data_IF_832405511790
#
_entry.id   IF_832405511790
#
_cell.length_a   1.000
_cell.length_b   1.000
_cell.length_c   1.000
_cell.angle_alpha   90.00
_cell.angle_beta   90.00
_cell.angle_gamma   90.00
#
_symmetry.space_group_name_H-M   'P 1'
#
loop_
_entity.id
_entity.type
_entity.pdbx_description
1 polymer ?
#
# COMPACT_ATOMS: atom_id res chain seq x y z
N UNK A 1 88.84 3.64 -23.93
CA UNK A 1 88.00 3.06 -23.81
C UNK A 1 86.70 3.22 -23.61
N UNK A 2 86.36 2.85 -23.11
CA UNK A 2 85.85 2.89 -23.50
C UNK A 2 84.33 3.06 -22.54
N UNK A 3 83.80 2.89 -22.60
CA UNK A 3 82.61 2.85 -22.19
C UNK A 3 81.48 3.10 -21.69
N UNK A 4 81.35 2.96 -21.45
CA UNK A 4 79.94 2.63 -21.20
C UNK A 4 78.94 2.66 -20.88
N UNK A 5 78.00 2.69 -20.78
CA UNK A 5 77.43 2.80 -19.95
C UNK A 5 76.41 2.26 -19.65
N UNK A 6 76.12 1.71 -19.67
CA UNK A 6 74.97 1.83 -19.41
C UNK A 6 73.87 1.81 -19.25
N UNK A 7 72.96 1.75 -18.75
CA UNK A 7 72.26 2.16 -18.64
C UNK A 7 71.12 1.45 -18.62
N UNK A 8 70.75 1.83 -17.98
CA UNK A 8 69.17 1.52 -17.54
C UNK A 8 68.24 1.72 -17.03
N UNK A 9 67.94 1.57 -16.94
CA UNK A 9 67.01 1.34 -16.85
C UNK A 9 66.03 1.67 -16.33
N UNK A 10 65.69 1.31 -16.48
CA UNK A 10 64.73 1.54 -16.09
C UNK A 10 63.58 1.36 -15.49
N UNK A 11 63.31 0.67 -15.64
CA UNK A 11 61.74 0.80 -15.06
C UNK A 11 61.00 0.85 -14.75
N UNK A 12 60.75 0.87 -14.46
CA UNK A 12 59.69 0.94 -13.97
C UNK A 12 58.88 0.61 -13.93
N UNK A 13 57.76 0.54 -13.89
CA UNK A 13 57.19 0.78 -13.51
C UNK A 13 56.36 0.47 -13.08
N UNK A 14 55.97 0.37 -13.02
CA UNK A 14 54.67 0.84 -12.75
C UNK A 14 53.92 0.06 -12.12
N UNK A 15 52.76 0.14 -12.18
CA UNK A 15 51.80 -0.06 -11.88
C UNK A 15 50.82 0.37 -11.61
N UNK A 16 50.69 0.04 -11.54
CA UNK A 16 49.00 0.33 -11.28
C UNK A 16 48.28 0.05 -10.57
N UNK A 17 47.87 -0.08 -10.47
CA UNK A 17 46.77 -0.19 -9.81
C UNK A 17 45.49 0.00 -9.74
N UNK A 18 45.30 -0.74 -9.92
CA UNK A 18 44.40 -0.48 -9.78
C UNK A 18 43.52 -0.45 -9.23
N UNK A 19 42.75 -0.56 -8.89
CA UNK A 19 42.32 -0.68 -8.97
C UNK A 19 41.19 -0.51 -8.37
N UNK A 20 40.30 -0.68 -8.46
CA UNK A 20 39.39 -0.99 -8.39
C UNK A 20 38.28 -0.76 -7.87
N UNK A 21 37.75 -0.33 -7.52
CA UNK A 21 37.37 -0.28 -7.25
C UNK A 21 35.77 -0.51 -7.00
N UNK A 22 35.99 -0.86 -7.01
CA UNK A 22 34.90 -0.67 -6.77
C UNK A 22 33.16 -0.43 -6.37
N UNK A 23 33.12 -0.93 -6.17
CA UNK A 23 32.60 -0.84 -5.97
C UNK A 23 31.18 -0.74 -5.85
N UNK A 24 31.50 -0.95 -5.62
CA UNK A 24 30.61 -0.51 -4.80
C UNK A 24 29.58 -0.17 -4.96
N UNK A 25 29.28 -0.18 -5.07
CA UNK A 25 28.55 -0.21 -5.31
C UNK A 25 27.03 -0.19 -4.34
N UNK A 26 27.31 -0.30 -4.78
CA UNK A 26 26.19 -0.33 -4.22
C UNK A 26 25.01 -0.58 -3.89
N UNK A 27 25.25 -1.04 -3.80
CA UNK A 27 24.37 -0.90 -3.69
C UNK A 27 23.92 -0.51 -2.61
N UNK A 28 23.76 -0.45 -2.72
CA UNK A 28 23.00 -0.05 -1.80
C UNK A 28 22.41 0.10 -2.26
N UNK A 29 21.56 0.24 -2.65
CA UNK A 29 21.53 1.11 -2.32
C UNK A 29 19.92 0.50 -2.70
N UNK A 30 19.57 0.03 -1.97
CA UNK A 30 18.32 -0.36 -1.79
C UNK A 30 18.25 0.76 -1.43
N UNK A 31 17.63 1.56 -1.54
CA UNK A 31 17.06 1.91 -1.06
C UNK A 31 15.80 1.95 -0.40
N UNK A 32 15.73 1.85 0.14
CA UNK A 32 14.13 1.66 0.44
C UNK A 32 13.44 2.45 -0.01
N UNK A 33 12.58 2.39 -0.49
CA UNK A 33 12.32 3.98 -1.40
C UNK A 33 11.61 3.76 0.08
N UNK A 34 11.26 5.13 0.47
CA UNK A 34 10.75 5.82 1.66
C UNK A 34 9.20 5.53 1.29
N UNK A 35 8.97 4.64 1.62
CA UNK A 35 7.55 4.39 1.85
C UNK A 35 6.92 5.85 2.05
N UNK A 36 6.01 6.59 1.32
CA UNK A 36 4.95 7.73 2.22
C UNK A 36 4.07 6.90 2.96
N UNK A 37 4.31 7.71 3.63
CA UNK A 37 3.27 6.86 5.39
C UNK A 37 1.89 7.04 5.43
N UNK A 38 1.29 6.30 5.62
CA UNK A 38 -0.53 5.91 5.36
C UNK A 38 -0.95 5.39 6.31
N UNK A 39 -2.62 5.78 6.18
CA UNK A 39 -3.51 5.13 7.33
C UNK A 39 -4.21 3.62 6.52
N UNK A 40 -4.52 2.93 7.48
CA UNK A 40 -5.59 1.87 6.51
C UNK A 40 -7.01 1.89 7.47
N UNK A 41 -7.38 2.09 6.16
CA UNK A 41 -9.27 1.15 6.71
C UNK A 41 -9.05 0.27 5.98
N UNK A 42 -9.62 -0.87 7.26
CA UNK A 42 -9.71 -2.35 6.78
C UNK A 42 -11.40 -2.25 7.51
N UNK A 43 -11.52 -3.91 7.49
CA UNK A 43 -13.09 -4.27 7.87
C UNK A 43 -13.04 -5.74 7.36
N UNK A 44 -14.30 -5.58 7.20
CA UNK A 44 -15.17 -7.16 7.48
C UNK A 44 -16.70 -6.51 6.91
N UNK A 45 -17.31 -7.63 6.02
CA UNK A 45 -18.31 -6.76 5.41
C UNK A 45 -18.94 -8.51 5.82
N UNK A 46 -20.32 -8.55 6.79
CA UNK A 46 -20.55 -9.66 7.70
C UNK A 46 -22.40 -9.69 6.80
N UNK A 47 -23.31 -10.59 6.71
CA UNK A 47 -24.66 -10.48 6.01
C UNK A 47 -25.00 -10.82 7.38
N UNK A 48 -26.69 -10.55 7.76
CA UNK A 48 -27.49 -10.97 8.37
C UNK A 48 -27.52 -12.55 8.59
N UNK A 49 -27.40 -13.07 9.73
CA UNK A 49 -27.22 -12.84 10.97
C UNK A 49 -25.86 -12.46 11.69
N UNK A 50 -24.93 -12.78 10.71
CA UNK A 50 -23.02 -12.57 11.13
C UNK A 50 -22.54 -13.29 10.40
N UNK A 51 -22.49 -14.71 8.92
CA UNK A 51 -21.48 -14.66 8.53
C UNK A 51 -20.71 -13.45 7.44
N UNK A 52 -19.66 -14.18 7.50
CA UNK A 52 -18.51 -13.52 6.87
C UNK A 52 -19.09 -13.23 4.88
N UNK A 53 -19.21 -12.35 4.47
CA UNK A 53 -19.85 -12.08 3.22
C UNK A 53 -18.86 -11.49 2.04
N UNK A 54 -18.28 -12.99 1.34
CA UNK A 54 -17.72 -12.19 0.40
C UNK A 54 -18.28 -11.90 -1.00
N UNK A 55 -17.58 -11.13 -1.79
CA UNK A 55 -17.96 -10.61 -2.98
C UNK A 55 -18.91 -9.02 -3.06
N UNK A 56 -19.08 -8.45 -1.96
CA UNK A 56 -19.75 -7.13 -1.76
C UNK A 56 -18.88 -6.38 -2.50
N UNK A 57 -19.18 -5.51 -2.92
CA UNK A 57 -18.59 -3.93 -3.33
C UNK A 57 -18.31 -3.30 -2.43
N UNK A 58 -17.69 -2.93 -1.80
CA UNK A 58 -17.05 -1.76 -0.97
C UNK A 58 -16.32 -0.46 -1.25
N UNK A 59 -17.20 0.78 -0.92
CA UNK A 59 -16.48 1.45 -1.97
C UNK A 59 -16.42 2.63 -0.62
N UNK A 60 -14.88 3.45 -0.84
CA UNK A 60 -14.35 4.08 -0.10
C UNK A 60 -14.50 5.54 -0.73
N UNK A 61 -15.81 6.76 0.47
CA UNK A 61 -15.45 8.12 -0.16
C UNK A 61 -15.10 9.15 1.04
N UNK A 62 -15.01 10.19 0.89
CA UNK A 62 -14.75 10.95 2.05
C UNK A 62 -16.37 11.53 2.21
N UNK A 63 -16.05 11.43 3.30
CA UNK A 63 -17.61 11.94 4.49
C UNK A 63 -18.34 13.24 3.52
N UNK A 64 -17.15 14.59 3.21
CA UNK A 64 -18.04 15.40 2.53
C UNK A 64 -18.34 15.48 1.11
N UNK A 65 -17.99 14.30 0.33
CA UNK A 65 -18.42 13.84 -0.93
C UNK A 65 -18.80 12.38 -1.19
N UNK A 66 -19.71 12.18 -0.49
CA UNK A 66 -20.04 10.64 -0.18
C UNK A 66 -20.63 10.47 -1.54
N UNK A 67 -21.27 11.01 -2.43
CA UNK A 67 -21.04 10.56 -4.32
C UNK A 67 -19.97 10.16 -4.67
N UNK A 68 -18.69 10.88 -4.05
CA UNK A 68 -17.71 10.16 -5.03
C UNK A 68 -16.44 9.75 -4.27
N UNK A 69 -16.55 8.26 -5.13
CA UNK A 69 -15.44 7.41 -4.93
C UNK A 69 -14.53 7.19 -5.19
N UNK A 70 -13.63 7.06 -3.91
CA UNK A 70 -12.07 7.43 -3.91
C UNK A 70 -12.02 5.94 -4.54
N UNK A 71 -11.80 4.85 -3.93
CA UNK A 71 -11.50 3.39 -3.77
C UNK A 71 -12.64 2.49 -3.68
N UNK A 72 -12.35 1.23 -4.56
CA UNK A 72 -13.29 0.50 -4.55
C UNK A 72 -12.48 -0.96 -4.77
N UNK A 73 -13.33 -2.27 -3.47
CA UNK A 73 -12.55 -3.23 -3.66
C UNK A 73 -14.05 -4.22 -3.43
N UNK A 74 -13.83 -5.49 -3.57
CA UNK A 74 -14.95 -6.68 -3.47
C UNK A 74 -14.32 -7.07 -2.52
N UNK A 75 -15.38 -7.75 -1.10
CA UNK A 75 -14.68 -8.31 -0.25
C UNK A 75 -14.44 -9.60 -0.13
N UNK A 76 -13.30 -9.86 0.36
CA UNK A 76 -12.89 -11.56 0.03
C UNK A 76 -13.08 -12.43 0.71
N UNK A 77 -12.89 -13.87 0.28
CA UNK A 77 -13.86 -14.64 0.90
C UNK A 77 -13.77 -14.85 2.41
N UNK A 78 -13.47 -14.22 3.24
CA UNK A 78 -13.30 -13.68 4.83
C UNK A 78 -14.21 -12.50 4.35
N UNK A 79 -14.95 -12.00 3.28
CA UNK A 79 -15.18 -10.77 3.91
C UNK A 79 -14.55 -9.76 4.44
N UNK A 80 -13.62 -9.76 4.23
CA UNK A 80 -12.76 -8.71 4.06
C UNK A 80 -12.33 -7.62 3.39
N UNK A 81 -11.65 -6.39 3.13
CA UNK A 81 -11.59 -5.57 2.71
C UNK A 81 -10.57 -4.31 3.15
N UNK A 82 -9.50 -3.61 2.47
CA UNK A 82 -8.71 -3.23 3.21
C UNK A 82 -8.36 -1.93 2.06
N UNK A 83 -7.88 -0.73 2.39
CA UNK A 83 -7.78 1.00 2.05
C UNK A 83 -6.60 1.15 2.47
N UNK A 84 -5.61 2.33 1.57
CA UNK A 84 -5.25 2.48 1.99
C UNK A 84 -4.90 4.24 1.80
N UNK A 85 -5.26 4.80 2.94
CA UNK A 85 -5.27 6.57 2.83
C UNK A 85 -4.01 7.12 3.31
N UNK A 86 -4.24 8.44 2.59
CA UNK A 86 -3.43 9.67 3.38
C UNK A 86 -3.31 9.73 5.15
N UNK A 87 -2.59 9.94 5.70
CA UNK A 87 -2.71 9.60 7.31
C UNK A 87 -3.25 11.50 7.20
N UNK A 88 -3.66 11.55 8.53
CA UNK A 88 -4.45 12.67 8.89
C UNK A 88 -5.51 12.83 8.90
N UNK A 89 -6.00 13.77 10.07
CA UNK A 89 -7.63 14.37 10.33
C UNK A 89 -8.22 14.19 8.95
N UNK A 90 -9.33 13.21 9.01
CA UNK A 90 -10.06 12.77 7.56
C UNK A 90 -11.66 12.04 8.02
N UNK A 91 -12.13 12.21 7.62
CA UNK A 91 -13.49 11.44 7.43
C UNK A 91 -14.08 10.76 6.34
N UNK A 92 -14.02 9.63 6.58
CA UNK A 92 -14.16 8.75 4.95
C UNK A 92 -16.11 8.11 5.64
N UNK A 93 -16.39 7.77 4.53
CA UNK A 93 -17.60 6.68 4.42
C UNK A 93 -17.46 5.32 3.93
N UNK A 94 -17.29 4.91 4.63
CA UNK A 94 -17.15 3.01 3.90
C UNK A 94 -18.79 2.46 3.71
N UNK A 95 -18.72 2.25 2.23
CA UNK A 95 -20.47 1.48 1.81
C UNK A 95 -19.89 0.14 1.28
N UNK A 96 -20.71 -0.66 1.62
CA UNK A 96 -20.75 -1.96 1.03
C UNK A 96 -22.12 -2.13 0.12
N UNK A 97 -22.35 -3.01 -1.00
CA UNK A 97 -23.46 -2.98 -1.36
C UNK A 97 -23.45 -4.64 -2.22
N UNK A 98 -24.39 -5.31 -2.32
CA UNK A 98 -24.83 -6.34 -2.52
C UNK A 98 -26.08 -6.54 -2.50
N UNK A 99 -26.46 -7.65 -4.01
CA UNK A 99 -27.65 -7.27 -4.90
C UNK A 99 -28.43 -8.29 -3.62
N UNK A 100 -29.56 -8.02 -3.51
CA UNK A 100 -30.35 -8.74 -2.65
C UNK A 100 -30.42 -8.05 -1.18
N UNK A 101 -29.50 -7.07 -0.99
CA UNK A 101 -29.09 -6.70 0.71
C UNK A 101 -29.22 -5.20 0.58
N UNK A 102 -29.55 -4.51 1.54
CA UNK A 102 -29.92 -3.09 1.85
C UNK A 102 -28.40 -2.63 1.57
N UNK A 103 -28.01 -1.68 1.13
CA UNK A 103 -26.80 -0.80 1.35
C UNK A 103 -26.45 -0.40 3.03
N UNK A 104 -25.14 -1.25 3.20
CA UNK A 104 -24.61 -1.23 4.58
C UNK A 104 -23.51 -0.06 4.98
N UNK A 105 -22.96 0.96 5.39
CA UNK A 105 -22.18 1.83 5.86
C UNK A 105 -21.98 2.47 6.79
N UNK A 106 -21.01 3.11 6.93
CA UNK A 106 -20.30 3.05 8.48
C UNK A 106 -19.31 4.21 7.82
N UNK A 107 -19.20 5.92 8.90
CA UNK A 107 -18.34 6.51 8.93
C UNK A 107 -16.99 6.35 9.53
N UNK A 108 -16.10 6.66 9.40
CA UNK A 108 -14.95 6.37 10.11
C UNK A 108 -14.42 7.56 10.60
N UNK A 109 -13.00 7.79 10.97
CA UNK A 109 -12.68 9.27 11.37
C UNK A 109 -10.89 8.74 11.17
N UNK A 110 -9.96 9.68 10.59
CA UNK A 110 -8.73 8.85 11.01
C UNK A 110 -7.97 9.87 11.40
N UNK A 111 -7.09 9.84 12.23
CA UNK A 111 -6.11 11.03 12.60
C UNK A 111 -4.88 11.07 12.09
N UNK A 112 -4.77 10.06 12.14
CA UNK A 112 -2.93 10.09 11.83
C UNK A 112 -2.45 8.46 10.78
N UNK A 113 -1.53 7.78 10.87
CA UNK A 113 -1.07 6.86 10.43
C UNK A 113 -1.48 5.67 11.66
N UNK A 114 -2.71 4.94 11.30
CA UNK A 114 -3.38 4.47 12.14
C UNK A 114 -4.49 3.47 11.25
N UNK A 115 -4.70 2.54 11.86
CA UNK A 115 -5.59 1.44 11.13
C UNK A 115 -7.00 1.22 11.88
N UNK A 116 -7.69 1.23 11.41
CA UNK A 116 -9.60 1.47 11.53
C UNK A 116 -9.38 0.34 11.02
N UNK A 117 -11.02 -0.51 11.90
CA UNK A 117 -11.56 -1.31 11.33
C UNK A 117 -12.83 -1.18 11.52
N UNK A 118 -13.62 -1.15 10.17
CA UNK A 118 -15.28 -1.13 9.91
C UNK A 118 -15.74 -2.47 10.12
N UNK A 119 -17.07 -2.81 10.50
CA UNK A 119 -17.89 -3.41 9.92
C UNK A 119 -18.94 -3.38 9.77
N UNK A 120 -19.27 -3.65 8.55
CA UNK A 120 -20.85 -3.45 7.71
C UNK A 120 -21.22 -4.67 8.19
N UNK A 121 -22.41 -4.23 8.10
CA UNK A 121 -23.66 -5.74 8.00
C UNK A 121 -24.72 -5.21 7.18
N UNK A 122 -24.58 -6.69 6.22
CA UNK A 122 -25.42 -6.40 5.07
C UNK A 122 -27.25 -7.26 5.58
N UNK A 123 -27.86 -6.29 5.55
CA UNK A 123 -29.48 -6.89 5.79
C UNK A 123 -30.25 -7.43 4.38
N UNK A 124 -30.85 -8.37 4.40
CA UNK A 124 -31.42 -8.50 2.91
C UNK A 124 -32.66 -7.84 3.04
N UNK A 125 -32.52 -7.24 1.62
CA UNK A 125 -33.72 -6.20 1.07
C UNK A 125 -34.92 -7.32 1.60
N UNK A 126 -36.14 -6.65 2.73
CA UNK A 126 -37.57 -7.57 2.66
C UNK A 126 -38.57 -6.79 1.54
N UNK A 127 -38.39 -8.54 0.93
CA UNK A 127 -39.76 -8.28 0.07
C UNK A 127 -40.25 -7.28 -0.27
N UNK A 128 -40.94 -6.47 -0.47
CA UNK A 128 -42.62 -6.01 -0.11
C UNK A 128 -43.32 -6.54 -1.13
N UNK A 129 -44.06 -6.99 -0.11
CA UNK A 129 -44.87 -8.03 -0.42
C UNK A 129 -45.97 -7.32 -1.13
N UNK A 130 -46.57 -7.75 -1.92
CA UNK A 130 -47.46 -6.79 -2.89
C UNK A 130 -47.98 -7.32 -3.49
#
# INVERSE_FOLDING_TARGET
MRRRPRLSNSLFLLLPVLFSAHGLLAQGTKRKAKSEPYAVVAGTVFRDPGFAQSGASVILALKSAPAKKLQQQISSPRGEFSFHVPPGPTSYVVTATLKGFQTAREEIEIQGQEQINATLLLVPESKKAR
#
